data_IF_645665509167
#
_entry.id   IF_645665509167
#
_cell.length_a   1.000
_cell.length_b   1.000
_cell.length_c   1.000
_cell.angle_alpha   90.00
_cell.angle_beta   90.00
_cell.angle_gamma   90.00
#
_symmetry.space_group_name_H-M   'P 1'
#
loop_
_entity.id
_entity.type
_entity.pdbx_description
1 polymer ?
#
# COMPACT_ATOMS: atom_id res chain seq x y z
N UNK A 1 1.37 4.63 35.75
CA UNK A 1 0.73 6.46 35.23
C UNK A 1 -0.58 6.13 34.42
N UNK A 2 -1.89 6.75 34.87
CA UNK A 2 -2.69 6.40 33.73
C UNK A 2 -2.80 7.27 32.32
N UNK A 3 -2.36 6.60 31.33
CA UNK A 3 -2.07 7.65 30.31
C UNK A 3 -3.83 7.36 29.21
N UNK A 4 -4.96 8.39 29.64
CA UNK A 4 -6.01 8.24 28.80
C UNK A 4 -5.60 9.37 27.74
N UNK A 5 -6.03 8.28 26.55
CA UNK A 5 -5.69 8.92 25.42
C UNK A 5 -6.25 10.06 24.64
N UNK A 6 -5.88 11.67 24.93
CA UNK A 6 -6.04 12.66 24.98
C UNK A 6 -6.02 13.30 23.63
N UNK A 7 -7.06 14.42 23.01
CA UNK A 7 -7.33 15.00 22.15
C UNK A 7 -5.95 15.69 22.12
N UNK A 8 -5.21 16.00 23.43
CA UNK A 8 -4.00 16.63 23.52
C UNK A 8 -2.52 15.76 22.69
N UNK A 9 -2.62 14.46 23.24
CA UNK A 9 -1.66 13.91 22.56
C UNK A 9 -1.58 13.72 21.28
N UNK A 10 -3.26 13.64 20.75
CA UNK A 10 -3.05 13.16 19.25
C UNK A 10 -2.31 14.50 18.64
N UNK A 11 -2.41 16.00 19.36
CA UNK A 11 -1.98 17.21 18.50
C UNK A 11 -0.57 17.33 18.99
N UNK A 12 -0.10 16.57 20.06
CA UNK A 12 1.34 16.68 19.71
C UNK A 12 1.88 15.87 19.17
N UNK A 13 1.19 14.68 18.92
CA UNK A 13 1.23 13.56 18.00
C UNK A 13 1.73 14.05 16.46
N UNK A 14 0.77 14.41 16.26
CA UNK A 14 0.71 14.81 14.85
C UNK A 14 1.92 16.28 14.20
N UNK A 15 2.19 17.40 15.65
CA UNK A 15 3.11 17.77 15.61
C UNK A 15 4.43 17.51 15.37
N UNK A 16 4.95 15.98 16.09
CA UNK A 16 5.67 15.48 16.05
C UNK A 16 6.02 14.49 14.65
N UNK A 17 5.39 14.03 14.23
CA UNK A 17 5.26 13.51 12.69
C UNK A 17 5.55 14.65 11.51
N UNK A 18 4.77 15.70 11.79
CA UNK A 18 5.73 17.21 10.57
C UNK A 18 6.87 17.07 11.17
N UNK A 19 7.29 17.49 12.38
CA UNK A 19 8.73 17.66 12.23
C UNK A 19 10.05 16.88 11.79
N UNK A 20 9.75 15.66 12.19
CA UNK A 20 10.01 14.34 11.10
C UNK A 20 9.91 14.06 9.49
N UNK A 21 9.30 15.38 8.88
CA UNK A 21 9.28 15.21 8.18
C UNK A 21 8.40 13.73 6.86
N UNK A 22 7.37 13.27 7.65
CA UNK A 22 6.59 12.68 7.42
C UNK A 22 5.78 13.16 6.42
N UNK A 23 5.59 12.71 5.35
CA UNK A 23 4.48 13.24 4.11
C UNK A 23 3.46 13.29 4.62
N UNK A 24 2.50 14.65 4.18
CA UNK A 24 1.15 15.11 4.47
C UNK A 24 0.13 14.23 4.73
N UNK A 25 0.06 13.15 4.01
CA UNK A 25 -0.56 12.51 3.44
C UNK A 25 -0.76 11.20 4.43
N UNK A 26 0.63 10.48 4.57
CA UNK A 26 0.62 9.65 5.64
C UNK A 26 0.56 10.16 7.56
N UNK A 27 1.01 11.54 7.54
CA UNK A 27 0.21 12.21 8.99
C UNK A 27 -1.26 12.04 9.05
N UNK A 28 -1.57 12.69 7.81
CA UNK A 28 -3.79 12.74 8.12
C UNK A 28 -3.91 11.32 8.54
N UNK A 29 -3.46 10.11 7.80
CA UNK A 29 -3.69 9.16 8.06
C UNK A 29 -3.56 8.45 9.23
N UNK A 30 -2.33 8.64 9.98
CA UNK A 30 -1.98 8.49 11.24
C UNK A 30 -2.89 8.78 12.19
N UNK A 31 -2.88 10.16 12.52
CA UNK A 31 -3.56 11.09 13.08
C UNK A 31 -5.44 10.45 13.16
N UNK A 32 -5.55 10.33 12.02
CA UNK A 32 -7.28 9.66 12.03
C UNK A 32 -7.59 8.15 12.66
N UNK A 33 -6.64 7.31 12.40
CA UNK A 33 -5.97 6.10 12.58
C UNK A 33 -6.11 6.20 14.51
N UNK A 34 -5.24 7.10 15.20
CA UNK A 34 -5.47 7.30 16.00
C UNK A 34 -6.27 7.69 17.08
N UNK A 35 -7.13 8.43 16.23
CA UNK A 35 -8.64 8.67 16.68
C UNK A 35 -9.18 7.83 16.80
N UNK A 36 -9.41 7.38 15.71
CA UNK A 36 -10.47 6.01 15.77
C UNK A 36 -9.89 5.05 17.47
N UNK A 37 -8.88 4.92 17.51
CA UNK A 37 -8.35 4.54 18.88
C UNK A 37 -8.40 5.28 20.23
N UNK A 38 -8.50 6.48 20.15
CA UNK A 38 -9.18 7.33 21.33
C UNK A 38 -10.63 7.35 21.14
N UNK A 39 -11.21 7.41 20.57
CA UNK A 39 -12.83 7.03 20.69
C UNK A 39 -13.18 5.64 20.82
N UNK A 40 -12.73 4.68 20.48
CA UNK A 40 -12.99 3.03 21.03
C UNK A 40 -12.45 3.50 22.53
N UNK A 41 -11.49 3.85 22.86
CA UNK A 41 -11.28 3.86 24.48
C UNK A 41 -11.98 4.77 25.25
N UNK A 42 -12.84 5.84 24.52
CA UNK A 42 -13.38 6.72 25.34
C UNK A 42 -14.74 5.85 25.46
N UNK A 43 -15.48 5.35 24.23
CA UNK A 43 -16.28 4.68 24.51
C UNK A 43 -17.04 3.48 25.47
N UNK A 44 -15.75 3.09 25.71
CA UNK A 44 -15.55 2.04 26.49
C UNK A 44 -14.87 2.21 28.38
N UNK A 45 -14.60 3.52 27.96
CA UNK A 45 -13.63 4.15 29.76
C UNK A 45 -12.65 3.57 29.83
N UNK A 46 -12.31 3.00 28.87
CA UNK A 46 -11.06 2.10 28.77
C UNK A 46 -9.50 3.29 28.90
N UNK A 47 -8.20 2.72 29.49
CA UNK A 47 -7.34 3.41 29.19
C UNK A 47 -6.45 2.77 28.05
N UNK A 48 -5.45 3.63 27.64
CA UNK A 48 -4.66 2.31 26.93
C UNK A 48 -3.36 1.50 27.47
N UNK A 49 -4.05 0.31 27.35
CA UNK A 49 -3.34 -0.92 27.65
C UNK A 49 -3.38 -2.06 26.71
N UNK A 50 -2.63 -3.08 26.87
CA UNK A 50 -2.57 -4.41 25.74
C UNK A 50 -3.91 -4.77 25.63
N UNK A 51 -4.91 -4.97 26.68
CA UNK A 51 -5.74 -5.36 26.62
C UNK A 51 -7.06 -4.61 25.83
N UNK A 52 -6.84 -3.36 26.24
CA UNK A 52 -7.58 -2.02 25.17
C UNK A 52 -7.27 -2.13 23.78
N UNK A 53 -5.89 -2.18 23.25
CA UNK A 53 -5.36 -2.27 21.99
C UNK A 53 -5.95 -3.27 21.34
N UNK A 54 -6.08 -5.01 22.23
CA UNK A 54 -5.94 -6.35 21.67
C UNK A 54 -7.72 -6.11 21.32
N UNK A 55 -8.64 -5.57 21.99
CA UNK A 55 -10.03 -5.40 22.09
C UNK A 55 -10.07 -4.26 20.45
N UNK A 56 -9.78 -3.55 20.73
CA UNK A 56 -10.02 -2.72 19.29
C UNK A 56 -9.08 -3.66 18.03
N UNK A 57 -8.12 -4.00 17.73
CA UNK A 57 -7.74 -4.60 17.06
C UNK A 57 -8.50 -5.75 16.80
N UNK A 58 -9.26 -6.84 17.35
CA UNK A 58 -9.69 -7.49 17.35
C UNK A 58 -11.39 -7.07 16.40
N UNK A 59 -11.97 -5.73 16.90
CA UNK A 59 -13.36 -5.03 16.56
C UNK A 59 -13.16 -4.79 14.91
N UNK A 60 -11.69 -4.43 14.68
CA UNK A 60 -11.80 -4.31 12.97
C UNK A 60 -12.10 -5.34 12.41
N UNK A 61 -11.87 -6.58 12.14
CA UNK A 61 -12.53 -7.63 11.31
C UNK A 61 -14.11 -7.25 11.22
N UNK A 62 -14.14 -7.43 12.48
CA UNK A 62 -16.38 -7.67 12.51
C UNK A 62 -16.58 -5.79 12.21
N UNK A 63 -16.08 -4.94 12.22
CA UNK A 63 -16.02 -3.57 11.35
C UNK A 63 -16.09 -4.06 10.05
N UNK A 64 -15.47 -5.04 9.41
CA UNK A 64 -15.45 -4.90 7.49
C UNK A 64 -14.12 -4.82 7.47
N UNK A 65 -13.36 -4.41 8.38
CA UNK A 65 -12.18 -3.89 7.39
C UNK A 65 -10.73 -4.83 6.89
N UNK A 66 -10.44 -5.23 5.72
CA UNK A 66 -9.62 -5.79 4.95
C UNK A 66 -8.33 -5.80 5.75
N UNK A 67 -7.51 -7.43 5.79
CA UNK A 67 -6.14 -7.13 6.05
C UNK A 67 -5.13 -6.34 5.71
N UNK A 68 -4.76 -5.63 4.60
CA UNK A 68 -4.16 -4.45 4.23
C UNK A 68 -4.65 -3.23 5.39
N UNK A 69 -5.83 -2.84 5.33
CA UNK A 69 -6.28 -2.12 6.24
C UNK A 69 -5.78 -1.71 7.82
N UNK A 70 -6.46 -3.17 8.00
CA UNK A 70 -5.95 -3.83 9.67
C UNK A 70 -4.14 -3.28 9.75
N UNK A 71 -3.33 -3.69 9.20
CA UNK A 71 -1.93 -3.64 8.94
C UNK A 71 -1.78 -1.91 8.69
N UNK A 72 -2.35 -1.32 7.90
CA UNK A 72 -2.54 0.05 7.76
C UNK A 72 -2.27 0.59 8.95
N UNK A 73 -3.60 0.77 9.64
CA UNK A 73 -4.32 1.12 11.12
C UNK A 73 -2.63 0.40 12.26
N UNK A 74 -2.78 -1.08 12.28
CA UNK A 74 -1.58 -1.04 13.20
C UNK A 74 -0.23 -0.46 13.35
N UNK A 75 0.20 0.02 11.76
CA UNK A 75 1.27 0.81 12.01
C UNK A 75 1.30 2.08 11.89
N UNK A 76 0.05 3.07 12.15
CA UNK A 76 -0.36 4.37 12.91
C UNK A 76 -0.05 3.93 13.98
N UNK A 77 -0.60 3.28 14.97
CA UNK A 77 -0.66 2.51 16.36
C UNK A 77 0.80 2.90 16.53
N UNK A 78 1.31 1.68 15.93
CA UNK A 78 2.86 1.61 16.41
C UNK A 78 4.04 2.88 16.37
N UNK A 79 3.60 3.53 15.52
CA UNK A 79 4.25 5.18 15.14
C UNK A 79 3.74 6.18 16.90
N UNK A 80 2.34 5.85 17.22
CA UNK A 80 2.36 6.29 18.04
C UNK A 80 2.15 6.07 19.69
N UNK A 81 2.76 4.74 19.74
CA UNK A 81 3.16 4.47 20.36
C UNK A 81 4.60 4.49 20.58
N UNK A 82 5.26 4.83 20.35
CA UNK A 82 6.57 4.77 19.72
C UNK A 82 7.23 5.78 20.50
N UNK A 83 6.28 7.34 19.73
CA UNK A 83 5.82 8.88 20.02
C UNK A 83 5.72 8.62 21.40
N UNK A 84 4.77 7.85 22.06
CA UNK A 84 4.12 8.47 23.52
C UNK A 84 5.04 7.15 24.81
N UNK A 85 6.33 6.63 24.14
CA UNK A 85 7.07 6.21 24.70
C UNK A 85 6.47 4.82 25.43
N UNK A 86 5.79 4.43 24.97
CA UNK A 86 4.94 2.94 25.45
C UNK A 86 5.10 1.69 24.54
N UNK A 87 6.56 1.77 24.93
CA UNK A 87 7.16 0.25 24.06
C UNK A 87 7.10 -1.00 24.76
N UNK A 88 6.01 -0.79 26.04
CA UNK A 88 5.40 -1.88 26.71
C UNK A 88 3.99 -2.80 25.74
N UNK A 89 3.85 -2.12 25.29
CA UNK A 89 2.61 -2.35 23.91
C UNK A 89 3.05 -3.15 22.70
N UNK A 90 2.56 -4.38 22.58
CA UNK A 90 2.84 -5.24 21.65
C UNK A 90 1.37 -4.91 20.93
N UNK A 91 1.86 -4.27 19.54
CA UNK A 91 0.97 -3.89 18.04
C UNK A 91 1.74 -5.68 17.28
N UNK A 92 0.63 -7.05 17.06
CA UNK A 92 1.13 -7.89 16.13
C UNK A 92 0.27 -7.64 15.02
N UNK A 93 1.00 -7.53 13.97
CA UNK A 93 0.47 -7.10 12.84
C UNK A 93 -0.16 -8.42 11.96
N UNK A 94 -0.86 -8.71 11.38
CA UNK A 94 -1.98 -9.41 10.65
C UNK A 94 -0.86 -9.94 9.40
N UNK A 95 -0.81 -11.69 9.32
CA UNK A 95 0.15 -12.20 9.02
C UNK A 95 -0.55 -12.50 7.31
N UNK A 96 -0.97 -11.41 6.79
CA UNK A 96 -1.25 -11.20 4.80
C UNK A 96 -0.37 -12.61 4.35
N UNK A 97 -0.71 -13.59 4.14
CA UNK A 97 -0.05 -14.17 2.62
C UNK A 97 -0.61 -13.20 1.63
N UNK A 98 0.77 -12.79 1.54
CA UNK A 98 0.28 -11.38 -0.16
C UNK A 98 -0.47 -12.98 -1.14
N UNK A 99 -1.88 -12.49 -1.27
CA UNK A 99 -2.52 -13.16 -2.08
C UNK A 99 -1.37 -13.26 -3.91
N UNK A 100 -0.57 -14.32 -4.36
CA UNK A 100 0.42 -13.87 -5.17
C UNK A 100 -0.31 -13.57 -6.23
N UNK A 101 0.31 -12.56 -6.84
CA UNK A 101 0.13 -12.00 -8.46
C UNK A 101 -0.31 -12.90 -9.24
N UNK A 102 -1.12 -13.94 -8.89
CA UNK A 102 -1.34 -15.29 -9.67
C UNK A 102 -2.81 -15.20 -10.36
N UNK A 103 -3.61 -14.31 -9.61
CA UNK A 103 -5.16 -13.41 -10.60
C UNK A 103 -4.60 -12.77 -11.70
N UNK A 104 -3.53 -12.02 -11.67
CA UNK A 104 -2.68 -11.11 -12.14
C UNK A 104 -1.99 -11.68 -13.46
N UNK A 105 -1.79 -12.91 -13.77
CA UNK A 105 -1.60 -13.28 -14.53
C UNK A 105 -2.05 -14.01 -15.80
N UNK A 106 -3.19 -14.45 -15.25
CA UNK A 106 -4.28 -14.59 -16.24
C UNK A 106 -5.03 -13.92 -16.85
N UNK A 107 -4.77 -12.43 -16.70
CA UNK A 107 -5.41 -11.16 -16.84
C UNK A 107 -3.71 -10.37 -18.43
N UNK A 108 -3.09 -11.22 -18.45
CA UNK A 108 -1.69 -10.70 -19.20
C UNK A 108 -1.77 -11.41 -20.42
N UNK A 109 -1.21 -10.52 -21.56
CA UNK A 109 -0.99 -10.54 -22.87
C UNK A 109 -0.42 -11.92 -23.12
N UNK A 110 -0.50 -13.14 -23.97
CA UNK A 110 0.09 -13.55 -24.29
C UNK A 110 1.05 -13.11 -25.33
N UNK A 111 2.53 -13.72 -25.63
CA UNK A 111 3.42 -13.50 -26.45
C UNK A 111 2.90 -13.18 -27.77
N UNK A 112 1.66 -14.14 -28.71
CA UNK A 112 1.00 -13.95 -29.99
C UNK A 112 -0.16 -12.97 -29.68
N UNK A 113 -0.95 -12.09 -28.41
CA UNK A 113 -1.45 -10.98 -28.36
C UNK A 113 -0.56 -9.86 -28.70
N UNK A 114 0.31 -10.00 -27.82
CA UNK A 114 1.41 -8.75 -27.71
C UNK A 114 1.74 -8.93 -28.81
N UNK A 115 2.32 -9.20 -29.59
CA UNK A 115 2.79 -9.00 -31.52
C UNK A 115 1.89 -8.85 -32.20
N UNK A 116 0.49 -9.46 -32.36
CA UNK A 116 -0.91 -8.91 -32.80
C UNK A 116 -1.46 -7.96 -33.07
N UNK A 117 -0.80 -7.18 -31.60
CA UNK A 117 -1.30 -5.74 -30.71
C UNK A 117 0.11 -4.55 -31.98
N UNK A 118 1.10 -5.17 -31.81
CA UNK A 118 2.41 -4.21 -32.58
C UNK A 118 2.23 -4.19 -34.00
N UNK A 119 1.84 -5.75 -34.34
CA UNK A 119 1.47 -5.42 -35.85
C UNK A 119 0.64 -5.28 -36.04
N UNK A 120 -0.37 -4.93 -35.72
CA UNK A 120 -2.00 -4.08 -36.40
C UNK A 120 -1.75 -2.38 -36.42
N UNK A 121 -0.75 -2.41 -35.06
CA UNK A 121 -0.47 -0.48 -34.98
C UNK A 121 1.04 -0.27 -35.83
N UNK A 122 1.96 -1.25 -36.60
CA UNK A 122 2.47 -1.25 -37.67
C UNK A 122 1.97 -0.97 -38.93
N UNK A 123 0.62 -1.76 -39.44
CA UNK A 123 0.06 -1.79 -40.71
C UNK A 123 -0.78 -0.78 -40.57
N UNK A 124 -1.30 0.22 -39.75
CA UNK A 124 -1.43 1.41 -39.55
C UNK A 124 -0.87 2.54 -39.30
N UNK A 125 -0.01 2.23 -39.49
CA UNK A 125 1.51 3.37 -39.65
C UNK A 125 1.17 4.76 -38.23
N UNK A 126 0.59 3.71 -37.15
CA UNK A 126 0.60 4.20 -36.13
C UNK A 126 1.74 4.44 -34.86
N UNK A 127 2.66 5.16 -35.25
CA UNK A 127 3.97 4.83 -34.79
C UNK A 127 3.77 5.05 -33.07
N UNK A 128 3.08 5.97 -32.71
CA UNK A 128 3.03 6.49 -31.59
C UNK A 128 2.09 5.60 -30.24
N UNK A 129 1.55 4.55 -31.07
CA UNK A 129 0.88 3.28 -30.43
C UNK A 129 2.27 2.31 -30.45
N UNK A 130 2.76 2.09 -31.35
CA UNK A 130 3.75 1.25 -31.27
C UNK A 130 4.82 1.51 -29.81
N UNK A 131 5.39 2.45 -29.92
CA UNK A 131 5.83 3.34 -28.77
C UNK A 131 5.52 2.93 -27.83
N UNK A 132 4.08 3.45 -27.50
CA UNK A 132 3.60 2.89 -26.03
C UNK A 132 3.55 1.41 -25.89
N UNK A 133 3.03 0.66 -26.67
CA UNK A 133 3.09 -0.73 -26.28
C UNK A 133 4.27 -1.28 -26.51
N UNK A 134 5.45 -0.95 -26.48
CA UNK A 134 6.90 -1.36 -26.38
C UNK A 134 7.16 -0.59 -24.82
N UNK A 135 6.84 0.83 -24.39
CA UNK A 135 6.80 1.16 -22.99
C UNK A 135 6.75 0.42 -22.52
N UNK A 136 5.30 0.11 -22.25
CA UNK A 136 4.38 -0.69 -21.75
C UNK A 136 4.85 -1.83 -21.20
N UNK A 137 5.66 -2.65 -22.24
CA UNK A 137 6.08 -3.75 -22.19
C UNK A 137 7.37 -4.15 -21.38
N UNK A 138 8.03 -3.26 -21.27
CA UNK A 138 9.17 -2.96 -20.63
C UNK A 138 9.14 -2.17 -19.32
N UNK A 139 8.21 -1.58 -19.32
CA UNK A 139 7.92 -0.71 -17.85
C UNK A 139 7.03 -1.89 -16.61
N UNK A 140 6.09 -2.76 -17.09
CA UNK A 140 6.05 -3.79 -16.13
C UNK A 140 6.73 -4.59 -15.80
N UNK A 141 6.78 -5.16 -14.00
CA UNK A 141 8.12 -5.81 -13.89
C UNK A 141 7.69 -7.32 -13.76
N UNK A 142 6.88 -7.81 -14.48
CA UNK A 142 5.88 -9.11 -14.00
C UNK A 142 6.25 -9.60 -15.45
N UNK A 143 6.41 -9.08 -16.44
CA UNK A 143 6.74 -9.24 -18.18
C UNK A 143 7.98 -10.28 -17.83
N UNK A 144 7.76 -11.47 -18.49
CA UNK A 144 9.00 -12.22 -18.69
C UNK A 144 10.36 -11.44 -19.21
N UNK A 145 11.07 -11.50 -18.70
CA UNK A 145 12.82 -10.52 -19.13
C UNK A 145 13.34 -11.12 -20.59
N UNK A 146 12.79 -12.64 -20.69
CA UNK A 146 13.19 -13.10 -22.15
C UNK A 146 12.06 -12.27 -23.21
N UNK A 147 11.43 -12.06 -23.26
CA UNK A 147 10.78 -11.16 -24.31
C UNK A 147 11.09 -9.50 -24.07
N UNK A 148 11.23 -9.08 -23.11
CA UNK A 148 11.87 -7.99 -22.88
C UNK A 148 13.66 -8.08 -23.97
N UNK A 149 14.05 -9.04 -23.87
CA UNK A 149 15.61 -9.06 -24.55
C UNK A 149 14.91 -9.88 -26.28
N UNK A 150 13.84 -10.27 -26.45
CA UNK A 150 13.88 -10.55 -27.71
C UNK A 150 12.98 -8.93 -28.16
N UNK A 151 12.35 -8.49 -28.22
CA UNK A 151 11.91 -7.35 -28.08
C UNK A 151 12.75 -6.45 -28.57
N UNK A 152 13.72 -6.18 -27.64
CA UNK A 152 15.35 -5.17 -27.80
C UNK A 152 15.72 -5.99 -28.96
N UNK A 153 15.82 -7.04 -29.31
CA UNK A 153 16.92 -7.50 -30.85
C UNK A 153 16.09 -7.90 -32.14
N UNK A 154 14.66 -7.94 -32.09
CA UNK A 154 13.91 -7.90 -33.11
C UNK A 154 13.07 -6.63 -33.76
N UNK A 155 12.44 -5.93 -32.99
CA UNK A 155 11.99 -4.56 -33.11
C UNK A 155 12.37 -3.09 -32.94
N UNK A 156 13.79 -2.93 -32.54
CA UNK A 156 14.28 -1.69 -31.87
C UNK A 156 14.97 -1.32 -33.13
N UNK A 157 14.92 -2.70 -34.11
CA UNK A 157 15.81 -1.83 -35.43
C UNK A 157 14.81 -1.48 -36.49
N UNK A 158 13.45 -0.84 -36.04
CA UNK A 158 11.92 -0.38 -36.85
C UNK A 158 13.32 1.03 -36.86
N UNK A 159 13.41 0.72 -38.48
CA UNK A 159 13.66 2.32 -39.05
C UNK A 159 12.79 2.90 -39.30
N UNK A 160 11.90 4.23 -38.54
CA UNK A 160 10.96 4.79 -38.86
C UNK A 160 11.37 5.60 -40.19
N UNK A 161 10.64 5.58 -41.20
CA UNK A 161 10.79 6.41 -42.90
C UNK A 161 11.08 7.79 -42.06
#
# INVERSE_FOLDING_TARGET
MTHSLTSSDIKQFQSDLMDSNVKLNTVKKYVRDVKKLAHFLSDQTQTLSQNSLDAFLKSLPEAGYEARSINSIIASIKSYCKFAGRTDLQCKSLNIRKKSNHEDIQNRLTEEEYEALLRTALEQKNYRQVLMIQIFAVTDKVYPQNLKRQLVRSHFSVTYP
#
